data_IF_245412162874
#
_entry.id   IF_245412162874
#
_cell.length_a   1.000
_cell.length_b   1.000
_cell.length_c   1.000
_cell.angle_alpha   90.00
_cell.angle_beta   90.00
_cell.angle_gamma   90.00
#
_symmetry.space_group_name_H-M   'P 1'
#
loop_
_entity.id
_entity.type
_entity.pdbx_description
1 polymer ?
#
# COMPACT_ATOMS: atom_id res chain seq x y z
N UNK A 1 -60.91 -63.68 -64.43
CA UNK A 1 -62.59 -64.10 -65.02
C UNK A 1 -63.37 -62.00 -64.75
N UNK A 2 -63.31 -61.39 -65.92
CA UNK A 2 -63.83 -60.09 -66.04
C UNK A 2 -63.47 -58.83 -65.34
N UNK A 3 -63.03 -57.87 -65.96
CA UNK A 3 -63.15 -56.75 -66.65
C UNK A 3 -64.11 -55.92 -66.27
N UNK A 4 -63.51 -54.64 -66.00
CA UNK A 4 -63.80 -53.19 -66.32
C UNK A 4 -63.25 -52.21 -65.76
N UNK A 5 -62.21 -51.85 -66.71
CA UNK A 5 -62.13 -50.55 -67.12
C UNK A 5 -63.39 -49.01 -67.17
N UNK A 6 -62.90 -47.89 -66.39
CA UNK A 6 -63.55 -46.68 -67.20
C UNK A 6 -62.89 -45.44 -66.24
N UNK A 7 -62.17 -44.67 -67.02
CA UNK A 7 -62.15 -43.11 -67.10
C UNK A 7 -63.17 -42.21 -67.63
N UNK A 8 -62.92 -41.25 -67.48
CA UNK A 8 -62.24 -40.06 -66.71
C UNK A 8 -63.03 -39.34 -65.92
N UNK A 9 -62.33 -37.90 -65.59
CA UNK A 9 -62.27 -36.61 -66.28
C UNK A 9 -61.63 -35.64 -65.33
N UNK A 10 -61.54 -35.05 -65.89
CA UNK A 10 -59.92 -33.72 -65.91
C UNK A 10 -61.07 -32.71 -65.37
N UNK A 11 -60.19 -31.91 -63.79
CA UNK A 11 -60.72 -30.41 -63.90
C UNK A 11 -59.28 -29.81 -63.01
N UNK A 12 -58.81 -28.71 -63.76
CA UNK A 12 -58.12 -27.86 -63.39
C UNK A 12 -58.53 -27.05 -62.15
N UNK A 13 -57.41 -26.49 -61.23
CA UNK A 13 -57.53 -25.71 -60.32
C UNK A 13 -56.15 -25.22 -59.95
N UNK A 14 -55.86 -23.82 -60.52
CA UNK A 14 -54.35 -23.14 -60.21
C UNK A 14 -53.92 -23.28 -59.05
N UNK A 15 -52.63 -23.38 -58.80
CA UNK A 15 -51.98 -23.90 -57.72
C UNK A 15 -51.41 -21.93 -57.56
N UNK A 16 -51.51 -21.95 -56.21
CA UNK A 16 -50.90 -20.76 -55.37
C UNK A 16 -49.95 -20.90 -54.72
N UNK A 17 -48.68 -20.80 -55.36
CA UNK A 17 -47.54 -20.74 -54.66
C UNK A 17 -47.32 -19.59 -54.12
N UNK A 18 -47.27 -19.89 -52.52
CA UNK A 18 -46.89 -19.14 -51.20
C UNK A 18 -45.41 -19.12 -51.36
N UNK A 19 -44.50 -18.41 -51.40
CA UNK A 19 -42.74 -18.62 -51.38
C UNK A 19 -43.21 -17.48 -49.72
N UNK A 20 -43.06 -18.39 -48.77
CA UNK A 20 -42.48 -17.99 -47.71
C UNK A 20 -41.24 -17.47 -47.83
N UNK A 21 -40.65 -16.08 -47.60
CA UNK A 21 -39.38 -15.34 -47.52
C UNK A 21 -39.36 -15.70 -45.96
N UNK A 22 -38.07 -16.41 -45.62
CA UNK A 22 -37.69 -16.70 -44.15
C UNK A 22 -36.97 -15.54 -44.00
N UNK A 23 -37.49 -14.22 -43.26
CA UNK A 23 -36.79 -13.68 -42.26
C UNK A 23 -35.89 -14.29 -41.14
N UNK A 24 -34.81 -14.43 -41.99
CA UNK A 24 -33.69 -15.08 -40.81
C UNK A 24 -33.15 -13.89 -40.10
N UNK A 25 -33.90 -13.59 -38.78
CA UNK A 25 -33.37 -12.85 -37.68
C UNK A 25 -32.08 -13.35 -37.42
N UNK A 26 -31.31 -11.86 -38.10
CA UNK A 26 -29.39 -11.51 -37.16
C UNK A 26 -29.76 -11.19 -36.16
N UNK A 27 -29.90 -12.35 -35.27
CA UNK A 27 -29.57 -11.49 -33.48
C UNK A 27 -28.22 -11.41 -33.63
N UNK A 28 -28.40 -9.74 -33.13
CA UNK A 28 -26.63 -9.45 -33.20
C UNK A 28 -26.38 -10.28 -31.61
N UNK A 29 -25.02 -11.35 -32.16
CA UNK A 29 -23.99 -11.95 -31.03
C UNK A 29 -23.72 -10.84 -30.46
N UNK A 30 -24.18 -10.66 -28.83
CA UNK A 30 -23.60 -9.91 -28.08
C UNK A 30 -22.29 -10.45 -28.17
N UNK A 31 -21.30 -9.66 -28.37
CA UNK A 31 -19.92 -9.85 -28.06
C UNK A 31 -19.78 -9.55 -26.45
N UNK A 32 -19.72 -10.40 -26.20
CA UNK A 32 -19.32 -10.66 -24.37
C UNK A 32 -17.78 -10.21 -24.37
N UNK A 33 -17.85 -8.94 -24.52
CA UNK A 33 -16.39 -7.80 -24.36
C UNK A 33 -15.86 -8.73 -22.95
N UNK A 34 -14.94 -9.65 -22.63
CA UNK A 34 -14.32 -10.29 -21.75
C UNK A 34 -13.94 -9.28 -20.68
N UNK A 35 -14.96 -9.20 -19.82
CA UNK A 35 -14.64 -8.30 -18.66
C UNK A 35 -13.45 -8.01 -18.08
N UNK A 36 -13.17 -7.20 -18.27
CA UNK A 36 -11.79 -6.54 -17.72
C UNK A 36 -11.36 -6.95 -16.55
N UNK A 37 -10.07 -7.48 -16.12
CA UNK A 37 -10.37 -7.75 -15.02
C UNK A 37 -8.16 -6.75 -14.76
N UNK A 38 -8.30 -6.48 -13.37
CA UNK A 38 -7.45 -6.20 -12.82
C UNK A 38 -6.12 -7.21 -11.89
N UNK A 39 -5.28 -7.42 -12.01
CA UNK A 39 -4.38 -8.06 -10.88
C UNK A 39 -3.26 -7.00 -9.76
N UNK A 40 -3.92 -6.94 -8.77
CA UNK A 40 -3.70 -5.66 -7.75
C UNK A 40 -2.28 -6.50 -6.72
N UNK A 41 -1.20 -6.56 -7.05
CA UNK A 41 -0.08 -7.07 -6.07
C UNK A 41 0.23 -6.47 -4.46
N UNK A 42 -0.67 -6.59 -3.80
CA UNK A 42 -1.03 -6.06 -2.34
C UNK A 42 0.02 -6.27 -1.38
N UNK A 43 0.66 -5.52 -1.02
CA UNK A 43 2.47 -5.57 -0.04
C UNK A 43 1.69 -4.63 0.86
N UNK A 44 0.48 -3.78 1.37
CA UNK A 44 -0.28 -2.99 2.47
C UNK A 44 -1.04 -4.43 3.17
N UNK A 45 -1.54 -3.78 4.48
CA UNK A 45 -1.83 -4.45 4.92
C UNK A 45 -3.55 -5.26 3.98
N UNK A 46 -3.90 -6.50 4.67
CA UNK A 46 -5.08 -7.32 3.61
C UNK A 46 -6.31 -6.15 3.98
N UNK A 47 -6.87 -6.09 4.54
CA UNK A 47 -7.81 -5.06 5.01
C UNK A 47 -7.94 -4.03 4.15
N UNK A 48 -7.08 -3.32 4.02
CA UNK A 48 -6.77 -2.31 3.08
C UNK A 48 -7.06 -2.48 1.72
N UNK A 49 -6.27 -3.38 1.17
CA UNK A 49 -6.32 -4.06 0.13
C UNK A 49 -7.79 -4.25 -0.70
N UNK A 50 -8.43 -5.13 0.43
CA UNK A 50 -9.37 -6.09 -0.19
C UNK A 50 -10.68 -5.10 -0.20
N UNK A 51 -10.62 -4.23 0.67
CA UNK A 51 -11.69 -2.91 0.60
C UNK A 51 -11.50 -1.96 -0.20
N UNK A 52 -10.36 -1.72 -0.60
CA UNK A 52 -10.24 -0.70 -2.05
C UNK A 52 -9.98 -1.28 -3.12
N UNK A 53 -9.93 -2.78 -3.17
CA UNK A 53 -10.56 -3.33 -4.42
C UNK A 53 -11.97 -3.69 -4.81
N UNK A 54 -12.67 -4.11 -3.28
CA UNK A 54 -14.46 -4.03 -3.79
C UNK A 54 -14.64 -2.34 -3.66
N UNK A 55 -14.66 -1.56 -3.60
CA UNK A 55 -14.85 -0.10 -3.77
C UNK A 55 -14.79 0.00 -5.09
N UNK A 56 -13.24 0.05 -5.47
CA UNK A 56 -12.85 0.34 -6.84
C UNK A 56 -14.53 -0.56 -7.54
N UNK A 57 -14.21 -1.91 -7.81
CA UNK A 57 -15.32 -2.55 -8.39
C UNK A 57 -16.84 -2.41 -8.15
N UNK A 58 -16.94 -2.13 -7.45
CA UNK A 58 -18.54 -0.82 -6.93
C UNK A 58 -18.73 0.12 -7.99
N UNK A 59 -17.52 1.04 -8.04
CA UNK A 59 -17.57 1.57 -8.62
C UNK A 59 -17.19 2.13 -10.32
N UNK A 60 -16.54 0.86 -10.65
CA UNK A 60 -16.17 1.25 -11.93
C UNK A 60 -16.85 -0.43 -12.79
N UNK A 61 -17.43 -1.12 -12.03
CA UNK A 61 -17.51 -3.30 -12.38
C UNK A 61 -16.20 -3.63 -13.25
N UNK A 62 -15.23 -3.10 -12.40
CA UNK A 62 -13.96 -3.90 -13.03
C UNK A 62 -13.28 -4.73 -11.93
N UNK A 63 -13.09 -5.90 -12.02
CA UNK A 63 -12.95 -6.75 -11.43
C UNK A 63 -11.33 -6.99 -10.95
N UNK A 64 -10.95 -6.86 -9.68
CA UNK A 64 -9.60 -6.66 -9.12
C UNK A 64 -9.16 -7.78 -8.15
N UNK A 65 -8.60 -8.62 -9.04
CA UNK A 65 -7.53 -9.69 -8.32
C UNK A 65 -6.57 -9.34 -7.35
N UNK A 66 -6.62 -9.71 -5.61
CA UNK A 66 -5.84 -8.91 -5.24
C UNK A 66 -4.64 -10.08 -4.58
N UNK A 67 -3.50 -10.55 -5.25
CA UNK A 67 -2.11 -10.88 -4.47
C UNK A 67 -1.64 -10.28 -3.15
N UNK A 68 -1.43 -10.87 -2.44
CA UNK A 68 -0.94 -10.94 -1.28
C UNK A 68 0.41 -11.33 -0.89
N UNK A 69 1.32 -10.41 -0.35
CA UNK A 69 2.80 -10.51 0.27
C UNK A 69 3.09 -9.26 0.97
N UNK A 70 4.50 -9.38 1.10
CA UNK A 70 5.29 -8.27 1.72
C UNK A 70 5.97 -7.54 0.71
N UNK A 71 5.93 -6.00 0.79
CA UNK A 71 5.84 -5.14 -0.42
C UNK A 71 7.40 -5.69 -0.75
N UNK A 72 8.87 -6.14 -0.36
CA UNK A 72 9.63 -6.76 -1.10
C UNK A 72 9.39 -7.41 -1.34
N UNK A 73 8.58 -8.85 -1.03
CA UNK A 73 8.59 -10.29 -1.65
C UNK A 73 7.75 -9.91 -2.84
N UNK A 74 6.98 -8.81 -3.39
CA UNK A 74 6.05 -8.84 -4.16
C UNK A 74 6.85 -7.88 -5.32
N UNK A 75 7.64 -6.79 -4.87
CA UNK A 75 8.85 -6.25 -5.79
C UNK A 75 9.56 -7.24 -6.10
N UNK A 76 10.22 -7.91 -5.27
CA UNK A 76 11.23 -9.29 -6.43
C UNK A 76 10.68 -9.70 -7.19
N UNK A 77 9.42 -10.38 -6.99
CA UNK A 77 9.09 -11.29 -7.65
C UNK A 77 7.90 -10.18 -9.45
N UNK A 78 7.87 -9.29 -8.92
CA UNK A 78 8.15 -8.35 -10.30
C UNK A 78 8.99 -8.34 -11.36
N UNK A 79 9.92 -7.94 -10.31
CA UNK A 79 11.98 -8.40 -11.11
C UNK A 79 11.80 -9.51 -11.93
N UNK A 80 11.81 -10.55 -11.05
CA UNK A 80 11.50 -11.74 -11.67
C UNK A 80 10.90 -12.33 -12.74
N UNK A 81 9.60 -11.17 -12.73
CA UNK A 81 8.45 -12.06 -14.13
C UNK A 81 8.78 -10.89 -14.93
N UNK A 82 9.14 -9.46 -14.55
CA UNK A 82 9.98 -8.84 -15.87
C UNK A 82 8.64 -8.92 -16.74
N UNK A 83 8.71 -8.07 -18.30
CA UNK A 83 7.22 -8.75 -19.35
C UNK A 83 6.11 -9.89 -19.20
N UNK A 84 6.32 -10.67 -18.29
CA UNK A 84 5.79 -11.45 -18.30
C UNK A 84 4.61 -11.45 -16.69
N UNK A 85 5.22 -10.55 -16.16
CA UNK A 85 4.40 -10.21 -14.88
C UNK A 85 2.40 -9.93 -14.89
N UNK A 86 1.79 -10.60 -14.29
CA UNK A 86 0.25 -10.64 -14.59
C UNK A 86 0.49 -9.79 -13.88
N UNK A 87 0.96 -8.88 -13.00
CA UNK A 87 0.50 -7.82 -12.08
C UNK A 87 0.06 -6.17 -13.48
N UNK A 88 -1.11 -5.79 -12.81
CA UNK A 88 -1.54 -4.91 -13.18
C UNK A 88 -0.95 -3.08 -12.64
N UNK A 89 -1.02 -3.46 -11.03
CA UNK A 89 -0.56 -2.56 -10.05
C UNK A 89 -0.32 -3.21 -8.99
N UNK A 90 1.16 -2.34 -8.20
CA UNK A 90 1.66 -2.72 -7.17
C UNK A 90 1.09 -1.46 -6.43
N UNK A 91 1.02 -2.19 -4.56
CA UNK A 91 0.51 -1.25 -3.77
C UNK A 91 1.41 -1.58 -2.22
N UNK A 92 1.97 -0.74 -2.08
CA UNK A 92 3.11 -1.13 -1.11
C UNK A 92 3.18 -0.64 0.24
N UNK A 93 3.51 -0.96 1.37
CA UNK A 93 3.52 -0.51 2.88
C UNK A 93 4.58 0.91 2.85
N UNK A 94 5.63 0.65 2.18
CA UNK A 94 7.05 1.78 2.19
C UNK A 94 6.84 1.83 0.67
N UNK A 95 7.62 3.14 0.03
CA UNK A 95 8.23 4.02 -0.74
C UNK A 95 9.29 3.02 -1.59
N UNK A 96 10.46 2.70 -0.23
CA UNK A 96 11.61 2.11 -1.04
C UNK A 96 11.34 0.93 -2.32
N UNK A 97 10.64 0.04 -2.15
CA UNK A 97 10.34 -1.17 -2.91
C UNK A 97 10.06 -0.56 -4.94
N UNK A 98 8.91 0.56 -4.42
CA UNK A 98 8.94 1.37 -5.95
C UNK A 98 10.26 2.06 -6.66
N UNK A 99 10.35 2.50 -5.56
CA UNK A 99 12.08 3.51 -6.20
C UNK A 99 12.58 2.14 -6.78
N UNK A 100 13.15 1.28 -5.89
CA UNK A 100 13.85 0.05 -6.68
C UNK A 100 13.33 -0.75 -7.99
N UNK A 101 12.03 -0.60 -8.27
CA UNK A 101 11.16 -0.99 -9.92
C UNK A 101 11.52 -0.21 -10.45
N UNK A 102 11.38 1.32 -10.40
CA UNK A 102 11.26 2.63 -10.87
C UNK A 102 12.81 2.91 -11.38
N UNK A 103 13.71 2.31 -10.54
CA UNK A 103 15.03 2.81 -10.87
C UNK A 103 15.76 1.48 -12.18
N UNK A 104 14.92 0.45 -12.56
CA UNK A 104 14.95 -0.98 -13.26
C UNK A 104 14.01 -0.47 -14.66
N UNK A 105 13.24 0.38 -14.00
CA UNK A 105 12.34 1.13 -15.27
C UNK A 105 11.37 -0.04 -15.56
N UNK A 106 10.49 -0.33 -15.12
CA UNK A 106 9.90 -1.73 -14.57
C UNK A 106 8.21 -1.14 -14.64
N UNK A 107 8.55 0.32 -13.72
CA UNK A 107 7.00 0.88 -13.71
C UNK A 107 6.58 1.76 -14.53
N UNK A 108 5.15 2.19 -15.00
CA UNK A 108 4.63 3.12 -16.11
C UNK A 108 4.90 4.45 -15.44
N UNK A 109 4.58 5.44 -16.63
CA UNK A 109 4.23 6.84 -15.66
C UNK A 109 2.83 6.90 -15.51
N UNK A 110 2.64 7.85 -14.59
CA UNK A 110 1.03 7.64 -13.64
C UNK A 110 0.68 8.91 -14.47
N UNK A 111 -0.57 8.92 -14.46
CA UNK A 111 -1.47 10.38 -15.43
C UNK A 111 -1.25 11.50 -14.44
N UNK A 112 -1.30 12.50 -15.28
CA UNK A 112 -0.80 13.97 -14.29
C UNK A 112 -1.81 14.06 -13.72
N UNK A 113 -3.14 14.30 -13.84
CA UNK A 113 -4.07 14.40 -13.22
C UNK A 113 -4.54 13.32 -11.89
N UNK A 114 -3.77 12.63 -12.16
CA UNK A 114 -3.81 11.89 -10.66
C UNK A 114 -2.81 12.36 -10.15
N UNK A 115 -1.50 12.73 -10.05
CA UNK A 115 -0.75 13.14 -9.39
C UNK A 115 -0.98 14.75 -9.06
N UNK A 116 -1.37 15.67 -9.57
CA UNK A 116 -1.88 16.69 -9.46
C UNK A 116 -3.01 16.99 -8.62
N UNK A 117 -2.92 16.10 -7.55
CA UNK A 117 -4.05 16.51 -6.53
C UNK A 117 -3.44 15.49 -5.23
N UNK A 118 -2.22 15.49 -5.43
CA UNK A 118 -1.12 14.50 -4.12
C UNK A 118 -0.35 16.13 -4.15
N UNK A 119 0.53 16.03 -3.19
CA UNK A 119 1.33 16.64 -2.68
C UNK A 119 3.01 16.45 -3.47
N UNK A 120 3.42 17.12 -3.95
CA UNK A 120 4.55 17.08 -4.87
C UNK A 120 6.07 15.95 -4.42
N UNK A 121 6.25 16.44 -2.92
CA UNK A 121 6.80 15.11 -1.92
C UNK A 121 6.95 14.43 -1.50
N UNK A 122 5.59 13.38 -2.07
CA UNK A 122 4.96 12.75 -1.87
C UNK A 122 4.83 11.64 -2.89
N UNK A 123 5.67 11.84 -4.31
CA UNK A 123 5.70 11.44 -5.43
C UNK A 123 6.85 11.21 -6.06
N UNK A 124 6.71 9.88 -6.51
CA UNK A 124 8.21 9.43 -7.13
C UNK A 124 9.13 10.44 -7.97
N UNK A 125 10.52 10.74 -8.33
CA UNK A 125 11.16 11.86 -9.02
C UNK A 125 11.35 11.86 -10.34
N UNK A 126 10.26 10.69 -10.60
CA UNK A 126 10.27 10.40 -11.95
C UNK A 126 8.65 10.26 -12.65
N UNK A 127 7.51 10.73 -11.46
CA UNK A 127 6.42 10.49 -11.52
C UNK A 127 5.80 9.07 -12.17
N UNK A 128 6.26 8.10 -11.55
CA UNK A 128 5.92 6.46 -11.78
C UNK A 128 5.14 5.71 -10.69
N UNK A 129 5.48 6.13 -9.52
CA UNK A 129 4.87 5.97 -8.18
C UNK A 129 4.19 7.04 -7.51
N UNK A 130 3.30 7.05 -6.63
CA UNK A 130 2.81 8.01 -6.18
C UNK A 130 2.39 7.86 -4.46
N UNK A 131 2.67 8.42 -3.31
CA UNK A 131 1.98 8.21 -1.73
C UNK A 131 0.72 7.93 -1.93
N UNK A 132 0.13 6.50 -1.41
CA UNK A 132 -1.03 6.64 -1.14
C UNK A 132 -2.10 7.58 -0.08
N UNK A 133 -1.16 6.94 1.30
CA UNK A 133 -1.54 7.89 2.21
C UNK A 133 0.03 7.61 3.37
N UNK A 134 -0.15 8.74 4.02
CA UNK A 134 1.02 8.57 5.05
C UNK A 134 0.27 8.71 6.27
N UNK A 135 1.48 8.13 7.29
CA UNK A 135 2.24 7.56 8.72
C UNK A 135 2.85 8.00 9.01
N UNK A 136 3.55 8.57 10.54
CA UNK A 136 4.20 8.96 11.08
C UNK A 136 5.38 8.03 12.05
N UNK A 137 6.22 8.05 11.77
CA UNK A 137 7.24 7.41 13.26
C UNK A 137 6.96 8.25 14.50
N UNK A 138 7.00 7.45 15.54
CA UNK A 138 6.62 7.58 16.91
C UNK A 138 7.28 6.91 17.65
N UNK A 139 7.10 7.16 19.20
CA UNK A 139 7.79 6.49 20.14
C UNK A 139 6.19 5.70 20.96
N UNK A 140 5.63 4.70 21.07
CA UNK A 140 4.53 4.50 22.24
C UNK A 140 5.36 4.61 23.12
N UNK A 141 4.97 4.63 24.64
CA UNK A 141 5.17 4.99 25.28
C UNK A 141 4.04 4.14 26.79
N UNK A 142 4.95 3.66 27.63
CA UNK A 142 3.66 3.23 28.87
C UNK A 142 4.46 4.43 29.87
N UNK A 143 3.16 5.34 30.25
CA UNK A 143 3.35 6.53 31.28
C UNK A 143 3.78 5.93 32.65
N UNK A 144 3.34 4.53 33.31
CA UNK A 144 2.99 3.74 34.44
C UNK A 144 4.85 3.76 34.59
N UNK A 145 6.05 3.53 33.42
CA UNK A 145 7.18 2.98 33.38
C UNK A 145 7.88 4.31 33.22
N UNK A 146 7.56 5.09 32.37
CA UNK A 146 8.81 6.28 32.05
C UNK A 146 7.55 7.78 31.81
N UNK A 147 7.77 8.75 32.52
CA UNK A 147 7.16 9.91 32.35
C UNK A 147 7.33 10.66 31.03
N UNK A 148 6.38 11.03 30.03
CA UNK A 148 6.77 11.49 28.76
C UNK A 148 7.76 12.75 28.80
N UNK A 149 7.84 13.63 29.79
CA UNK A 149 8.90 14.50 29.70
C UNK A 149 10.56 13.66 29.77
N UNK A 150 10.61 13.10 30.41
CA UNK A 150 12.01 11.87 30.41
C UNK A 150 12.43 11.36 29.15
N UNK A 151 11.10 11.18 27.94
CA UNK A 151 11.72 10.42 27.03
C UNK A 151 12.88 11.55 25.97
N UNK A 152 13.44 10.81 25.15
CA UNK A 152 14.71 11.79 24.32
C UNK A 152 13.93 12.55 23.20
N UNK A 153 14.57 13.89 22.99
CA UNK A 153 13.96 14.88 22.15
C UNK A 153 14.63 14.23 20.69
N UNK A 154 15.57 13.29 20.72
CA UNK A 154 16.04 12.36 19.46
C UNK A 154 15.74 11.18 19.31
N UNK A 155 15.42 10.61 18.21
CA UNK A 155 15.30 9.03 18.08
C UNK A 155 16.94 8.26 18.50
N UNK A 156 17.66 8.81 18.08
CA UNK A 156 19.14 8.33 18.40
C UNK A 156 19.46 8.62 19.79
N UNK A 157 18.75 9.13 20.78
CA UNK A 157 19.39 9.09 22.36
C UNK A 157 18.83 7.21 22.74
N UNK A 158 18.02 7.15 21.73
CA UNK A 158 17.19 5.99 22.17
C UNK A 158 18.24 4.43 22.31
N UNK A 159 19.01 4.87 21.60
CA UNK A 159 20.81 3.96 21.51
C UNK A 159 21.56 3.55 22.45
N UNK A 160 21.04 4.65 23.57
CA UNK A 160 22.30 4.93 24.62
C UNK A 160 21.90 3.68 25.92
N UNK A 161 23.11 3.55 26.75
CA UNK A 161 23.27 2.64 27.92
C UNK A 161 22.21 3.10 28.92
N UNK A 162 21.82 3.96 28.83
CA UNK A 162 20.38 4.23 29.64
C UNK A 162 19.12 3.68 29.38
N UNK A 163 19.22 3.43 28.21
CA UNK A 163 17.82 2.44 27.29
C UNK A 163 17.95 1.22 27.50
N UNK A 164 18.95 0.44 28.37
CA UNK A 164 19.02 -0.92 28.36
C UNK A 164 17.53 -1.62 28.88
N UNK A 165 17.14 -2.74 27.93
CA UNK A 165 15.89 -3.06 28.36
C UNK A 165 14.43 -2.33 28.26
N UNK A 166 14.55 -0.68 28.05
CA UNK A 166 13.88 0.00 27.88
C UNK A 166 12.88 0.10 26.41
N UNK A 167 13.75 0.15 25.48
CA UNK A 167 13.24 0.36 23.54
C UNK A 167 13.22 -0.77 23.42
N UNK A 168 12.06 -1.04 22.84
CA UNK A 168 11.75 -2.58 21.69
C UNK A 168 11.69 -1.38 20.39
N UNK A 169 12.15 -2.77 19.53
CA UNK A 169 12.00 -2.02 18.05
C UNK A 169 12.28 -3.66 17.14
N UNK A 170 11.78 -3.40 15.78
CA UNK A 170 11.57 -4.28 15.14
C UNK A 170 12.06 -3.59 13.72
N UNK A 171 13.39 -4.86 13.68
CA UNK A 171 14.44 -4.54 12.32
C UNK A 171 13.78 -4.64 11.20
N UNK A 172 13.62 -5.76 11.05
CA UNK A 172 12.91 -6.24 9.47
C UNK A 172 11.43 -5.33 9.38
N UNK A 173 11.08 -4.51 9.99
CA UNK A 173 10.23 -3.57 9.59
C UNK A 173 10.81 -2.74 8.48
N UNK A 174 9.76 -2.37 7.47
CA UNK A 174 9.74 -1.43 6.14
C UNK A 174 10.30 -0.03 6.99
N UNK A 175 9.23 0.39 7.52
CA UNK A 175 8.87 1.97 8.38
C UNK A 175 10.90 1.90 9.13
N UNK A 176 11.16 0.79 9.55
CA UNK A 176 12.16 1.18 10.68
C UNK A 176 13.71 1.07 9.62
N UNK A 177 13.48 0.56 8.47
CA UNK A 177 14.64 0.09 7.72
C UNK A 177 14.81 2.11 7.02
N UNK A 178 13.18 2.52 6.63
CA UNK A 178 13.53 4.04 6.12
C UNK A 178 13.49 4.61 7.47
N UNK A 179 13.57 4.48 8.27
CA UNK A 179 13.90 5.54 9.47
C UNK A 179 15.65 5.45 10.03
N UNK A 180 16.02 4.38 9.18
CA UNK A 180 17.61 3.92 9.12
C UNK A 180 18.31 5.04 8.09
N UNK A 181 17.56 4.78 6.86
CA UNK A 181 17.67 5.50 5.59
C UNK A 181 17.63 7.00 6.11
N UNK A 182 16.90 7.32 6.58
CA UNK A 182 16.35 8.78 6.85
C UNK A 182 17.60 9.65 7.89
N UNK A 183 18.45 8.55 8.92
CA UNK A 183 19.07 8.75 9.96
C UNK A 183 20.44 8.88 8.77
N UNK A 184 21.05 8.16 8.01
CA UNK A 184 22.22 8.24 7.01
C UNK A 184 21.64 9.53 6.33
N UNK A 185 20.59 10.01 5.54
CA UNK A 185 20.48 11.11 5.12
C UNK A 185 20.92 12.12 5.79
N UNK A 186 20.48 12.43 7.03
CA UNK A 186 20.41 13.26 7.67
C UNK A 186 21.88 13.62 8.81
N UNK A 187 22.20 12.71 8.74
CA UNK A 187 23.40 12.21 9.87
C UNK A 187 24.52 11.84 9.71
N UNK A 188 24.49 11.27 8.34
CA UNK A 188 25.54 10.38 7.99
C UNK A 188 25.51 8.62 8.32
N UNK A 189 26.29 7.89 8.00
CA UNK A 189 25.97 6.26 7.63
C UNK A 189 26.88 5.95 9.08
N UNK A 190 27.97 7.23 9.44
CA UNK A 190 28.65 7.01 11.00
C UNK A 190 27.50 6.59 12.61
N UNK A 191 26.68 7.87 11.67
CA UNK A 191 25.48 7.78 13.69
C UNK A 191 24.33 7.15 13.31
N UNK A 192 24.05 6.63 11.67
CA UNK A 192 23.23 5.50 11.51
C UNK A 192 23.90 3.88 12.34
N UNK A 193 24.72 4.13 12.56
CA UNK A 193 25.25 2.87 12.38
C UNK A 193 25.68 2.43 14.24
N UNK A 194 25.92 3.72 14.54
CA UNK A 194 26.10 3.56 16.17
C UNK A 194 24.55 3.79 16.56
N UNK A 195 23.64 4.29 16.05
CA UNK A 195 22.23 4.16 16.23
C UNK A 195 21.69 2.50 16.12
N UNK A 196 22.21 1.75 15.21
CA UNK A 196 21.64 0.35 15.35
C UNK A 196 22.55 -0.53 15.79
N UNK A 197 24.03 -0.12 16.35
CA UNK A 197 24.62 -1.08 17.36
C UNK A 197 24.34 -0.86 18.53
N UNK A 198 23.80 0.71 18.98
CA UNK A 198 23.52 0.72 20.85
C UNK A 198 21.96 0.20 20.78
N UNK A 199 21.13 0.48 19.88
CA UNK A 199 19.25 -0.77 19.73
C UNK A 199 19.94 -1.98 20.00
N UNK A 200 20.98 -2.57 19.18
CA UNK A 200 21.47 -3.87 19.43
C UNK A 200 21.60 -4.66 20.51
N UNK A 201 22.77 -3.10 21.06
CA UNK A 201 23.56 -3.60 22.71
C UNK A 201 22.36 -3.84 23.86
N UNK A 202 21.52 -2.76 23.42
CA UNK A 202 21.10 -2.20 24.67
C UNK A 202 19.04 -2.10 24.60
N UNK A 203 18.65 -2.49 23.53
CA UNK A 203 17.29 -2.26 22.91
C UNK A 203 16.71 -4.08 23.02
N UNK A 204 15.58 -4.16 22.86
CA UNK A 204 14.68 -5.19 22.84
C UNK A 204 14.03 -5.70 21.15
N UNK A 205 14.61 -6.16 20.79
CA UNK A 205 14.26 -6.59 19.51
C UNK A 205 12.98 -7.95 18.98
N UNK A 206 11.90 -7.42 18.30
CA UNK A 206 10.58 -7.95 18.36
C UNK A 206 10.23 -8.37 16.83
N UNK A 207 9.17 -9.83 16.87
CA UNK A 207 9.28 -10.23 15.70
C UNK A 207 8.12 -9.23 14.58
N UNK A 208 7.17 -8.33 15.51
CA UNK A 208 6.79 -7.75 14.72
C UNK A 208 5.96 -6.25 14.87
N UNK A 209 5.59 -5.13 14.77
CA UNK A 209 5.16 -3.97 15.17
C UNK A 209 4.17 -4.07 16.34
N UNK A 210 3.06 -5.14 16.22
CA UNK A 210 1.96 -5.28 16.81
C UNK A 210 1.80 -5.71 18.15
N UNK A 211 3.29 -6.72 18.32
CA UNK A 211 3.78 -7.69 19.42
C UNK A 211 4.74 -7.07 20.06
N UNK A 212 5.52 -5.82 19.48
CA UNK A 212 6.36 -4.80 20.47
C UNK A 212 5.79 -3.98 20.79
N UNK A 213 4.00 -3.24 20.35
CA UNK A 213 3.10 -2.49 21.00
C UNK A 213 2.49 -3.01 22.29
N UNK A 214 2.21 -4.50 21.85
CA UNK A 214 1.68 -4.96 23.18
C UNK A 214 2.80 -5.43 24.55
N UNK A 215 3.70 -5.45 23.96
CA UNK A 215 4.91 -5.18 24.98
C UNK A 215 4.71 -3.88 25.91
N UNK A 216 4.68 -3.23 25.42
CA UNK A 216 4.64 -1.81 25.95
C UNK A 216 3.49 -1.79 26.49
N UNK A 217 2.37 -2.33 26.09
CA UNK A 217 0.78 -1.89 26.99
C UNK A 217 0.57 -2.95 27.92
N UNK A 218 1.41 -4.37 28.33
CA UNK A 218 1.61 -5.21 29.03
C UNK A 218 2.90 -4.44 30.18
N UNK A 219 3.96 -3.19 30.21
CA UNK A 219 4.63 -3.15 31.10
C UNK A 219 5.89 -3.85 30.88
N UNK A 220 6.31 -4.94 29.61
CA UNK A 220 7.07 -5.60 29.42
C UNK A 220 8.73 -4.92 29.11
N UNK A 221 8.25 -3.59 28.09
CA UNK A 221 8.84 -2.84 27.70
C UNK A 221 8.64 -1.09 28.37
N UNK A 222 9.41 -0.19 28.42
CA UNK A 222 9.04 1.03 28.50
C UNK A 222 8.43 2.10 27.21
N UNK A 223 9.03 1.86 26.56
CA UNK A 223 8.90 2.38 24.90
C UNK A 223 9.45 1.35 23.79
N UNK A 224 8.63 1.60 22.25
CA UNK A 224 8.83 0.99 21.49
C UNK A 224 8.90 1.88 20.09
N UNK A 225 10.06 1.98 19.32
CA UNK A 225 9.65 2.96 17.72
C UNK A 225 8.60 2.19 17.17
N UNK A 226 7.55 2.73 16.49
CA UNK A 226 6.39 2.18 16.06
C UNK A 226 5.83 3.37 15.05
N UNK A 227 5.21 3.26 14.01
CA UNK A 227 4.21 4.22 13.11
C UNK A 227 2.98 3.90 14.22
N UNK A 228 2.79 5.41 13.81
CA UNK A 228 1.44 5.53 14.81
C UNK A 228 0.17 4.86 14.57
N UNK A 229 0.36 4.16 13.67
CA UNK A 229 -1.20 3.97 13.44
C UNK A 229 -1.68 2.10 14.13
N UNK A 230 -0.34 1.78 14.20
CA UNK A 230 -0.46 0.74 14.94
C UNK A 230 -1.24 0.54 16.94
N UNK A 231 -1.15 1.95 17.25
CA UNK A 231 -1.50 2.22 18.57
C UNK A 231 -2.86 2.49 18.28
N UNK A 232 -3.43 2.44 17.00
CA UNK A 232 -5.17 3.35 16.78
C UNK A 232 -5.50 1.87 16.44
N UNK A 233 -4.82 0.89 15.87
CA UNK A 233 -4.99 -0.46 15.37
C UNK A 233 -5.75 -0.96 17.14
N UNK A 234 -4.66 -0.80 18.05
CA UNK A 234 -5.08 -1.34 19.04
C UNK A 234 -5.73 -0.85 19.84
N UNK A 235 -5.88 0.67 19.83
CA UNK A 235 -7.29 1.01 20.64
C UNK A 235 -8.36 0.67 19.95
N UNK A 236 -8.96 0.20 18.79
CA UNK A 236 -10.04 -0.67 18.58
C UNK A 236 -10.15 -2.39 18.71
N UNK A 237 -9.03 -2.78 19.45
CA UNK A 237 -9.31 -4.13 20.01
C UNK A 237 -9.48 -3.80 21.20
N UNK A 238 -9.05 -2.59 21.93
CA UNK A 238 -8.68 -2.40 23.75
C UNK A 238 -9.18 -1.10 24.01
N UNK A 239 -10.30 -0.58 24.60
CA UNK A 239 -11.09 0.80 24.88
C UNK A 239 -9.84 1.77 25.44
N UNK A 240 -9.39 1.30 26.67
CA UNK A 240 -8.30 1.70 27.63
C UNK A 240 -7.17 1.29 27.34
N UNK A 241 -6.18 2.34 27.00
CA UNK A 241 -4.64 1.88 26.39
C UNK A 241 -4.33 2.26 27.72
N UNK A 242 -3.41 1.89 28.32
CA UNK A 242 -1.91 2.36 29.34
C UNK A 242 -1.04 3.23 28.62
N UNK A 243 -0.74 2.53 27.04
CA UNK A 243 0.11 3.61 26.69
C UNK A 243 -0.19 4.65 25.68
N UNK A 244 1.09 5.43 25.70
CA UNK A 244 0.43 6.82 24.83
C UNK A 244 1.43 7.00 23.97
N UNK A 245 1.38 7.66 22.88
CA UNK A 245 2.19 8.07 21.74
C UNK A 245 2.57 9.37 21.82
N UNK A 246 4.14 9.35 21.55
CA UNK A 246 4.97 10.75 21.93
C UNK A 246 5.31 10.56 20.28
N UNK A 247 5.63 12.13 19.82
CA UNK A 247 5.53 13.01 18.54
C UNK A 247 7.10 13.23 18.75
N UNK A 248 7.76 13.28 17.91
CA UNK A 248 8.82 13.81 17.72
C UNK A 248 8.65 15.08 16.91
N UNK A 249 9.68 16.03 17.67
CA UNK A 249 9.81 17.74 17.16
C UNK A 249 10.72 18.07 16.34
N UNK A 250 11.08 19.14 15.28
CA UNK A 250 12.13 20.26 15.44
C UNK A 250 12.96 19.39 14.32
N UNK A 251 12.05 18.65 13.50
CA UNK A 251 12.84 17.70 12.50
C UNK A 251 13.57 16.86 12.62
N UNK A 252 13.28 15.87 13.98
CA UNK A 252 14.57 14.47 14.23
C UNK A 252 13.56 13.76 13.43
N UNK A 253 14.54 12.58 12.87
CA UNK A 253 14.36 11.25 12.51
C UNK A 253 13.29 10.41 13.40
N UNK A 254 13.28 10.77 14.01
CA UNK A 254 12.08 9.93 14.71
C UNK A 254 11.05 10.23 14.60
N UNK A 255 10.29 11.49 13.84
CA UNK A 255 9.09 11.76 13.65
C UNK A 255 8.98 11.60 11.83
N UNK A 256 10.13 10.66 11.12
CA UNK A 256 10.17 10.57 9.94
C UNK A 256 8.47 9.91 9.43
N UNK A 257 8.00 10.96 8.07
CA UNK A 257 6.54 10.43 7.80
C UNK A 257 7.17 9.39 6.44
N UNK A 258 6.69 8.39 6.59
CA UNK A 258 6.80 7.01 5.41
C UNK A 258 4.97 7.08 4.83
N UNK A 259 5.16 6.61 3.41
CA UNK A 259 4.16 6.27 2.84
C UNK A 259 3.69 5.15 2.20
N UNK A 260 2.61 5.05 2.33
CA UNK A 260 2.39 3.74 1.42
C UNK A 260 2.10 3.82 0.02
N UNK A 261 2.51 3.01 -1.14
CA UNK A 261 2.80 3.65 -1.94
C UNK A 261 2.16 2.99 -3.46
N UNK A 262 2.06 3.61 -4.64
CA UNK A 262 1.47 3.02 -5.49
C UNK A 262 1.68 3.04 -6.94
N UNK A 263 1.77 1.86 -8.13
CA UNK A 263 2.26 1.91 -9.30
C UNK A 263 1.54 1.27 -9.96
N UNK A 264 1.72 1.63 -11.47
CA UNK A 264 1.60 0.54 -12.38
C UNK A 264 2.99 -0.08 -13.01
N UNK A 265 2.20 -1.13 -13.55
CA UNK A 265 3.76 -1.90 -14.22
C UNK A 265 3.78 -1.45 -16.10
N UNK A 266 4.87 -1.73 -16.21
CA UNK A 266 4.84 -1.13 -17.99
C UNK A 266 4.30 -2.43 -18.07
N UNK A 267 4.33 -3.70 -17.90
CA UNK A 267 3.80 -5.39 -18.63
C UNK A 267 2.62 -5.03 -18.56
N UNK A 268 2.02 -4.38 -17.70
CA UNK A 268 0.19 -4.64 -17.33
C UNK A 268 -0.54 -4.41 -18.98
N UNK A 269 -0.86 -5.61 -19.01
CA UNK A 269 -2.35 -5.72 -20.06
C UNK A 269 -3.49 -4.92 -20.18
N UNK A 270 -3.52 -4.03 -19.25
CA UNK A 270 -4.73 -2.90 -18.93
C UNK A 270 -4.26 -2.12 -18.30
N UNK A 271 -2.84 -1.19 -19.50
CA UNK A 271 -2.60 0.34 -18.83
C UNK A 271 -3.83 1.57 -18.05
N UNK A 272 -4.96 1.48 -18.78
CA UNK A 272 -5.78 2.30 -19.15
C UNK A 272 -6.67 1.77 -17.53
N UNK A 273 -6.97 0.77 -17.34
CA UNK A 273 -7.76 0.35 -15.97
C UNK A 273 -7.01 0.64 -15.02
N UNK A 274 -5.39 0.13 -14.94
CA UNK A 274 -4.55 0.25 -13.56
C UNK A 274 -4.52 1.68 -13.75
N UNK A 275 -4.53 2.76 -14.53
CA UNK A 275 -4.43 4.73 -14.18
C UNK A 275 -5.75 4.61 -13.46
N UNK A 276 -6.66 3.95 -13.88
CA UNK A 276 -8.22 4.19 -13.17
C UNK A 276 -8.21 3.64 -12.00
N UNK A 277 -7.50 2.80 -11.26
CA UNK A 277 -7.27 1.94 -10.32
C UNK A 277 -5.83 3.23 -8.95
N UNK A 278 -5.21 3.58 -9.88
CA UNK A 278 -4.49 4.33 -8.94
C UNK A 278 -5.12 5.79 -8.75
N UNK A 279 -5.82 6.52 -9.84
CA UNK A 279 -6.24 7.43 -9.99
C UNK A 279 -7.74 7.37 -8.75
N UNK A 280 -8.77 6.36 -8.64
CA UNK A 280 -8.98 5.87 -7.71
C UNK A 280 -8.90 5.90 -6.32
N UNK A 281 -7.31 5.73 -6.15
CA UNK A 281 -6.84 5.23 -4.73
C UNK A 281 -6.06 6.75 -4.14
N UNK A 282 -6.20 7.47 -5.92
CA UNK A 282 -6.03 9.16 -5.31
C UNK A 282 -7.34 10.12 -4.84
N UNK A 283 -8.40 9.57 -5.24
CA UNK A 283 -9.83 9.86 -4.80
C UNK A 283 -10.40 10.12 -3.85
N UNK A 284 -11.18 10.98 -3.42
CA UNK A 284 -11.38 11.56 -2.09
C UNK A 284 -12.45 10.32 -1.23
N UNK A 285 -13.09 9.38 -2.30
CA UNK A 285 -13.27 7.87 -2.36
C UNK A 285 -12.68 6.94 -1.77
N UNK A 286 -11.60 6.69 -2.42
CA UNK A 286 -10.54 5.96 -2.32
C UNK A 286 -9.61 6.47 -1.01
N UNK A 287 -9.29 7.53 -0.67
CA UNK A 287 -8.63 7.49 0.09
C UNK A 287 -9.68 7.65 1.95
N UNK A 288 -10.71 8.14 1.17
CA UNK A 288 -11.92 7.72 2.64
C UNK A 288 -12.04 6.32 3.00
N UNK A 289 -12.04 5.50 2.36
CA UNK A 289 -11.86 4.17 2.08
C UNK A 289 -10.33 3.32 2.87
N UNK A 290 -9.31 3.64 2.32
CA UNK A 290 -8.48 3.19 3.18
C UNK A 290 -8.04 4.48 4.41
N UNK A 291 -8.38 5.19 4.72
CA UNK A 291 -8.61 5.60 5.96
C UNK A 291 -9.40 5.33 6.58
N UNK A 292 -10.32 5.53 6.15
CA UNK A 292 -11.15 4.55 7.34
C UNK A 292 -11.51 2.49 7.67
N UNK A 293 -10.41 2.25 6.91
CA UNK A 293 -9.74 0.74 7.29
C UNK A 293 -8.53 0.78 8.38
N UNK A 294 -7.61 2.12 7.59
CA UNK A 294 -6.34 2.17 8.50
C UNK A 294 -6.72 3.36 9.13
N UNK A 295 -5.68 3.59 10.39
CA UNK A 295 -5.79 4.91 11.12
C UNK A 295 -4.63 5.43 10.27
N UNK A 296 -4.22 5.51 8.62
CA UNK A 296 -3.39 7.06 8.16
C UNK A 296 -4.08 8.42 8.14
N UNK A 297 -2.74 9.18 7.45
CA UNK A 297 -3.06 10.01 6.44
C UNK A 297 -3.58 10.51 5.58
N UNK A 298 -4.59 10.81 4.74
CA UNK A 298 -5.21 10.53 3.41
C UNK A 298 -3.91 11.71 2.77
N UNK A 299 -3.29 11.33 1.82
CA UNK A 299 -2.46 12.20 1.02
C UNK A 299 -2.86 13.41 -0.16
N UNK A 300 -4.55 13.17 -0.38
CA UNK A 300 -4.97 13.80 -1.09
C UNK A 300 -5.51 15.20 -0.41
N UNK A 301 -4.61 16.80 -1.36
CA UNK A 301 -4.59 17.98 -0.98
C UNK A 301 -6.11 17.95 -0.68
N UNK A 302 -6.10 18.78 0.87
CA UNK A 302 -7.59 19.36 1.13
C UNK A 302 -8.32 18.16 1.96
N UNK A 303 -7.75 17.25 2.12
CA UNK A 303 -8.18 16.40 3.05
C UNK A 303 -8.01 16.15 4.29
N UNK A 304 -8.46 15.50 5.38
CA UNK A 304 -7.92 15.25 6.72
C UNK A 304 -8.41 13.82 7.36
N UNK A 305 -7.52 13.44 8.02
CA UNK A 305 -7.93 12.17 8.84
C UNK A 305 -9.12 12.18 10.15
N UNK A 306 -10.05 11.40 9.83
CA UNK A 306 -11.15 11.51 11.20
C UNK A 306 -10.76 10.60 12.10
N UNK A 307 -9.93 9.90 11.83
CA UNK A 307 -9.75 8.70 13.07
C UNK A 307 -9.22 9.33 14.31
N UNK A 308 -8.83 10.71 14.74
CA UNK A 308 -8.17 11.45 15.68
C UNK A 308 -7.32 11.47 16.17
N UNK A 309 -6.42 11.50 14.86
CA UNK A 309 -4.61 11.21 14.54
C UNK A 309 -4.73 13.36 15.14
N UNK A 310 -3.24 13.47 15.40
CA UNK A 310 -2.25 14.33 15.45
C UNK A 310 -2.63 14.94 14.25
N UNK A 311 -3.00 16.29 14.23
CA UNK A 311 -3.70 17.17 12.87
C UNK A 311 -2.09 16.76 11.98
N UNK A 312 -2.02 16.32 10.42
CA UNK A 312 -0.92 16.13 9.90
C UNK A 312 -0.48 17.66 9.58
N UNK A 313 -0.67 18.55 9.46
CA UNK A 313 -0.03 20.26 9.62
C UNK A 313 0.92 20.65 11.00
N UNK A 314 0.52 19.80 12.15
CA UNK A 314 1.23 19.76 13.44
C UNK A 314 2.52 18.37 13.36
N UNK A 315 2.63 18.07 12.90
CA UNK A 315 4.02 17.14 12.34
C UNK A 315 4.86 18.51 12.21
N UNK A 316 6.12 17.52 12.64
CA UNK A 316 7.17 18.32 12.33
C UNK A 316 8.03 17.29 12.05
N UNK A 317 8.23 16.76 10.82
CA UNK A 317 8.92 15.72 9.78
C UNK A 317 10.08 16.32 9.68
N UNK A 318 11.27 15.38 9.33
CA UNK A 318 12.61 15.60 9.02
C UNK A 318 12.46 16.16 7.64
N UNK A 319 13.56 16.92 7.07
CA UNK A 319 12.86 17.36 5.45
C UNK A 319 14.07 16.02 4.83
N UNK A 320 13.25 15.09 4.86
CA UNK A 320 13.38 13.94 4.30
C UNK A 320 12.67 13.40 3.50
N UNK A 321 12.26 13.28 2.00
CA UNK A 321 10.81 12.66 0.98
C UNK A 321 11.17 11.10 1.17
N UNK A 322 9.69 10.57 1.05
CA UNK A 322 9.97 9.54 0.46
C UNK A 322 11.00 8.91 -0.95
N UNK A 323 10.70 9.62 -1.47
CA UNK A 323 11.85 9.39 -2.90
C UNK A 323 13.08 9.84 -2.64
N UNK A 324 13.84 10.59 -1.61
CA UNK A 324 15.11 10.62 -1.02
C UNK A 324 15.53 9.19 0.01
N UNK A 325 14.48 8.60 0.07
CA UNK A 325 14.73 7.34 0.39
C UNK A 325 15.77 6.42 -0.28
N UNK A 326 15.16 6.25 -1.28
CA UNK A 326 15.87 5.58 -2.54
C UNK A 326 15.04 4.24 -2.31
N UNK A 327 16.14 3.11 -2.56
CA UNK A 327 15.95 1.68 -2.60
C UNK A 327 16.33 1.02 -1.18
N UNK A 328 16.74 1.67 -0.26
CA UNK A 328 17.21 1.30 1.34
C UNK A 328 18.50 -0.09 1.49
N UNK A 329 18.66 0.21 0.52
CA UNK A 329 19.87 -0.93 0.14
C UNK A 329 21.15 -1.10 1.03
N UNK A 330 20.70 0.50 1.19
CA UNK A 330 22.18 0.98 2.43
C UNK A 330 22.01 0.52 3.71
N UNK A 331 20.86 0.68 4.24
CA UNK A 331 20.07 0.50 5.45
C UNK A 331 20.21 -0.87 5.86
N UNK A 332 19.78 -1.69 4.38
CA UNK A 332 19.91 -3.59 5.12
C UNK A 332 20.68 -3.70 5.28
N UNK A 333 22.19 -3.12 4.19
CA UNK A 333 23.41 -3.86 4.48
C UNK A 333 24.09 -3.21 5.96
N UNK A 334 23.85 -2.06 6.41
CA UNK A 334 24.27 -1.45 7.81
C UNK A 334 23.34 -2.41 8.63
N UNK A 335 22.29 -2.59 8.50
CA UNK A 335 21.90 -3.86 9.34
C UNK A 335 22.62 -4.98 9.73
N UNK A 336 22.91 -5.17 8.28
CA UNK A 336 23.66 -7.01 8.29
C UNK A 336 25.22 -6.64 9.32
N UNK A 337 25.66 -5.69 8.74
CA UNK A 337 26.85 -5.61 9.76
C UNK A 337 27.13 -5.17 10.65
N UNK A 338 25.65 -4.72 11.61
CA UNK A 338 25.71 -4.42 12.74
C UNK A 338 25.19 -5.80 13.78
N UNK A 339 24.78 -7.13 12.59
CA UNK A 339 24.28 -8.23 12.80
C UNK A 339 22.80 -8.13 13.64
N UNK A 340 21.79 -7.26 12.74
CA UNK A 340 20.06 -7.12 13.27
C UNK A 340 19.46 -7.92 12.23
N UNK A 341 19.86 -8.36 10.86
CA UNK A 341 19.25 -9.27 10.06
C UNK A 341 20.27 -10.28 10.24
#
# INVERSE_FOLDING_TARGET
MMIRDTRPKTSLLRGLTITLLGLALLSPAAYSADKVSLTLYNGQHKEVGDELAKAFEAKTGIHVNVRKGSSNQLASQVVEEGDRSPADVIYTEESPPLNKLGEQGLLAKIDASTLDVLPKDYVGSNGDWMGVTARTRVVAFNPKLIAEKDLPKSVLDFAGPEWQGKVGFVPTSGAFQEQAVAIIKLHGREAAEEWLTGLRAFGKVYSNNMVALKAVENGEVATVLVNNYYWFALKKEKTNLDSQLHYFTDGDAGGLITVSSAAALKSSKHPKEAQQLLAFMASEEGQRVITNTSAEYPLRKGMESNRGLKPFSELQPPKVTPADLGNAEEALELERDVGLN
#
